data_IF_918143182290
#
_entry.id   IF_918143182290
#
_cell.length_a   1.000
_cell.length_b   1.000
_cell.length_c   1.000
_cell.angle_alpha   90.00
_cell.angle_beta   90.00
_cell.angle_gamma   90.00
#
_symmetry.space_group_name_H-M   'P 1'
#
loop_
_entity.id
_entity.type
_entity.pdbx_description
1 polymer ?
#
# COMPACT_ATOMS: atom_id res chain seq x y z
N UNK A 1 42.12 57.27 -29.12
CA UNK A 1 42.23 56.57 -30.77
C UNK A 1 41.15 55.26 -30.53
N UNK A 2 40.16 55.14 -30.69
CA UNK A 2 39.87 55.47 -32.19
C UNK A 2 39.73 53.82 -32.51
N UNK A 3 38.37 52.94 -33.00
CA UNK A 3 38.10 52.13 -33.88
C UNK A 3 38.52 50.69 -33.22
N UNK A 4 37.91 49.35 -34.28
CA UNK A 4 36.27 49.48 -34.27
C UNK A 4 36.69 47.98 -34.08
N UNK A 5 35.20 47.33 -33.74
CA UNK A 5 34.66 46.21 -34.27
C UNK A 5 35.16 44.39 -34.46
N UNK A 6 34.54 43.20 -33.66
CA UNK A 6 33.86 42.44 -34.61
C UNK A 6 33.28 41.51 -33.65
N UNK A 7 31.81 41.42 -33.91
CA UNK A 7 30.97 40.00 -34.26
C UNK A 7 30.97 38.99 -33.26
N UNK A 8 29.84 39.17 -32.24
CA UNK A 8 29.06 37.91 -32.76
C UNK A 8 29.62 36.39 -31.59
N UNK A 9 28.42 36.22 -30.42
CA UNK A 9 27.71 34.89 -30.59
C UNK A 9 26.61 34.70 -29.21
N UNK A 10 25.50 34.23 -30.81
CA UNK A 10 23.90 34.80 -29.80
C UNK A 10 24.17 32.96 -28.74
N UNK A 11 23.85 33.51 -27.35
CA UNK A 11 23.45 32.56 -26.64
C UNK A 11 22.18 33.02 -26.21
N UNK A 12 21.25 32.28 -26.58
CA UNK A 12 19.89 31.91 -26.10
C UNK A 12 19.24 31.58 -24.89
N UNK A 13 19.41 32.67 -23.82
CA UNK A 13 19.30 32.39 -22.52
C UNK A 13 17.43 32.18 -22.61
N UNK A 14 17.27 30.52 -22.49
CA UNK A 14 16.58 29.69 -22.36
C UNK A 14 16.18 30.31 -20.47
N UNK A 15 15.36 30.56 -20.71
CA UNK A 15 14.77 30.46 -18.74
C UNK A 15 14.04 29.56 -18.63
N UNK A 16 14.71 28.43 -18.26
CA UNK A 16 14.70 27.34 -17.99
C UNK A 16 14.01 27.60 -16.49
N UNK A 17 12.65 28.09 -16.02
CA UNK A 17 11.89 27.94 -15.16
C UNK A 17 12.53 26.78 -14.11
N UNK A 18 13.15 27.18 -13.05
CA UNK A 18 13.19 26.08 -11.93
C UNK A 18 11.86 26.04 -11.23
N UNK A 19 11.51 24.87 -11.39
CA UNK A 19 10.72 24.01 -11.10
C UNK A 19 11.11 23.22 -9.80
N UNK A 20 11.78 23.92 -8.87
CA UNK A 20 12.17 23.59 -7.48
C UNK A 20 10.14 23.72 -6.52
N UNK A 21 9.78 23.25 -7.03
CA UNK A 21 8.75 22.65 -6.47
C UNK A 21 8.83 21.30 -5.63
N UNK A 22 8.66 21.64 -4.27
CA UNK A 22 8.89 20.25 -3.21
C UNK A 22 7.78 18.99 -3.87
N UNK A 23 8.19 17.93 -4.57
CA UNK A 23 8.14 16.60 -4.60
C UNK A 23 6.61 16.63 -3.95
N UNK A 24 5.36 17.20 -4.25
CA UNK A 24 4.24 16.98 -4.74
C UNK A 24 3.69 15.04 -4.66
N UNK A 25 4.05 14.26 -3.30
CA UNK A 25 3.81 13.24 -3.44
C UNK A 25 2.09 13.13 -3.33
N UNK A 26 1.20 12.38 -3.62
CA UNK A 26 -0.27 12.12 -3.47
C UNK A 26 -0.65 12.49 -2.11
N UNK A 27 -1.78 13.50 -2.24
CA UNK A 27 -2.04 13.71 -0.86
C UNK A 27 -2.26 12.92 0.34
N UNK A 28 -1.43 13.07 1.30
CA UNK A 28 -1.69 11.83 2.44
C UNK A 28 -3.39 12.18 2.80
N UNK A 29 -4.06 10.95 2.62
CA UNK A 29 -5.61 11.07 3.07
C UNK A 29 -5.63 11.28 4.67
N UNK A 30 -6.20 12.32 4.88
CA UNK A 30 -6.78 12.39 6.25
C UNK A 30 -6.98 10.99 7.31
N UNK A 31 -7.22 10.82 8.33
CA UNK A 31 -7.39 9.39 9.34
C UNK A 31 -9.24 9.49 9.32
N UNK A 32 -9.90 10.36 9.25
CA UNK A 32 -11.55 10.75 9.31
C UNK A 32 -11.44 9.75 7.91
N UNK A 33 -11.60 10.11 6.61
CA UNK A 33 -11.26 9.58 5.89
C UNK A 33 -11.03 8.60 5.17
N UNK A 34 -10.29 8.01 5.69
CA UNK A 34 -9.86 6.83 5.34
C UNK A 34 -10.21 5.83 6.68
N UNK A 35 -10.79 6.36 7.73
CA UNK A 35 -12.20 5.27 9.05
C UNK A 35 -13.27 5.19 7.96
N UNK A 36 -13.51 6.21 7.56
CA UNK A 36 -15.14 5.97 6.68
C UNK A 36 -14.88 5.14 5.40
N UNK A 37 -13.98 5.43 4.49
CA UNK A 37 -13.37 4.20 4.14
C UNK A 37 -14.11 2.76 4.51
N UNK A 38 -13.03 2.66 5.56
CA UNK A 38 -12.68 1.31 6.05
C UNK A 38 -14.01 0.77 6.25
N UNK A 39 -15.26 1.86 7.43
CA UNK A 39 -16.57 1.52 7.54
C UNK A 39 -17.27 0.86 6.28
N UNK A 40 -17.11 1.37 5.18
CA UNK A 40 -18.20 1.20 4.25
C UNK A 40 -18.03 0.45 3.43
N UNK A 41 -16.25 0.24 3.14
CA UNK A 41 -15.66 -1.32 2.84
C UNK A 41 -16.45 -2.52 3.84
N UNK A 42 -16.40 -2.91 4.76
CA UNK A 42 -17.23 -3.73 5.76
C UNK A 42 -18.61 -3.88 5.68
N UNK A 43 -19.40 -2.45 5.38
CA UNK A 43 -20.66 -2.47 5.37
C UNK A 43 -21.34 -3.04 4.01
N UNK A 44 -20.06 -2.64 2.69
CA UNK A 44 -19.96 -3.45 1.99
C UNK A 44 -19.85 -4.65 1.33
N UNK A 45 -19.21 -5.38 1.88
CA UNK A 45 -18.72 -6.99 2.33
C UNK A 45 -19.88 -7.66 3.41
N UNK A 46 -20.87 -7.50 3.48
CA UNK A 46 -22.19 -8.37 4.83
C UNK A 46 -21.39 -9.02 5.06
N UNK A 47 -20.67 -8.95 6.16
CA UNK A 47 -20.20 -9.85 6.72
C UNK A 47 -21.42 -10.47 7.87
N UNK A 48 -22.34 -9.92 7.98
CA UNK A 48 -23.57 -10.25 9.41
C UNK A 48 -22.65 -9.56 10.37
N UNK A 49 -21.82 -8.25 10.10
CA UNK A 49 -21.55 -7.28 11.00
C UNK A 49 -22.57 -6.57 11.49
N UNK A 50 -22.94 -5.82 13.09
CA UNK A 50 -23.47 -4.68 12.96
C UNK A 50 -22.59 -3.53 12.95
N UNK A 51 -22.98 -2.31 13.14
CA UNK A 51 -22.35 -1.15 12.86
C UNK A 51 -21.76 -1.20 13.79
N UNK A 52 -21.60 -1.11 15.20
CA UNK A 52 -20.61 -1.12 16.74
C UNK A 52 -19.57 -2.08 16.25
N UNK A 53 -19.88 -3.10 15.58
CA UNK A 53 -19.06 -4.24 15.27
C UNK A 53 -18.04 -3.96 14.20
N UNK A 54 -17.96 -3.30 13.21
CA UNK A 54 -17.71 -2.61 12.17
C UNK A 54 -16.98 -1.96 12.41
N UNK A 55 -17.43 -0.92 13.20
CA UNK A 55 -16.59 0.54 14.01
C UNK A 55 -15.52 -0.06 15.38
N UNK A 56 -15.90 -0.95 15.69
CA UNK A 56 -14.97 -1.99 16.71
C UNK A 56 -13.46 -2.67 15.83
N UNK A 57 -14.16 -3.25 14.33
CA UNK A 57 -12.57 -3.55 13.70
C UNK A 57 -12.04 -2.73 13.04
N UNK A 58 -12.86 -2.17 12.59
CA UNK A 58 -12.13 -0.48 12.08
C UNK A 58 -10.59 -0.15 12.99
N UNK A 59 -11.39 0.26 14.18
CA UNK A 59 -10.53 0.63 15.15
C UNK A 59 -9.35 -0.26 15.75
N UNK A 60 -9.44 -1.79 15.92
CA UNK A 60 -8.50 -2.68 15.87
C UNK A 60 -7.62 -2.67 14.77
N UNK A 61 -8.24 -2.58 13.35
CA UNK A 61 -7.70 -2.91 12.29
C UNK A 61 -6.09 -1.69 12.07
N UNK A 62 -7.16 -0.27 12.36
CA UNK A 62 -5.92 1.38 12.77
C UNK A 62 -4.98 0.93 13.34
N UNK A 63 -4.98 -0.14 15.06
CA UNK A 63 -4.39 0.10 15.81
C UNK A 63 -2.75 -0.05 15.46
N UNK A 64 -3.62 -1.59 15.06
CA UNK A 64 -2.56 -2.51 14.64
C UNK A 64 -1.98 -2.34 13.26
N UNK A 65 -2.03 -1.37 12.07
CA UNK A 65 -1.43 -0.69 11.02
C UNK A 65 0.18 -0.36 11.70
N UNK A 66 -0.20 0.75 13.00
CA UNK A 66 1.06 1.10 12.86
C UNK A 66 2.40 0.00 13.73
N UNK A 67 1.74 -0.72 14.46
CA UNK A 67 2.51 -2.18 14.73
C UNK A 67 3.22 -2.32 13.53
N UNK A 68 2.45 -3.26 12.13
CA UNK A 68 2.61 -3.24 11.48
C UNK A 68 3.26 -3.05 10.85
N UNK A 69 3.85 -1.38 10.47
CA UNK A 69 4.52 -0.33 9.39
C UNK A 69 6.21 -0.59 10.68
N UNK A 70 6.00 -0.46 11.87
CA UNK A 70 7.13 -1.19 12.38
C UNK A 70 7.96 -1.75 12.57
N UNK A 71 7.10 -2.69 12.16
CA UNK A 71 7.75 -4.61 11.95
C UNK A 71 7.93 -4.56 10.27
N UNK A 72 7.75 -4.41 9.43
CA UNK A 72 8.18 -3.93 8.40
C UNK A 72 9.96 -3.31 8.10
N UNK A 73 9.97 -2.59 9.28
CA UNK A 73 11.30 -1.59 9.26
C UNK A 73 12.19 -2.89 9.94
N UNK A 74 12.11 -4.02 10.07
CA UNK A 74 13.07 -4.86 10.97
C UNK A 74 13.65 -5.60 9.75
N UNK A 75 14.55 -6.67 10.58
CA UNK A 75 15.36 -7.75 9.38
C UNK A 75 14.71 -8.78 9.03
N UNK A 76 14.62 -9.05 8.26
CA UNK A 76 13.98 -10.18 7.54
C UNK A 76 13.60 -11.63 8.37
N UNK A 77 14.26 -12.12 9.12
CA UNK A 77 14.66 -13.15 9.68
C UNK A 77 13.69 -13.27 11.03
N UNK A 78 13.62 -11.96 11.80
CA UNK A 78 12.30 -11.61 12.92
C UNK A 78 11.59 -11.26 12.52
N UNK A 79 10.99 -10.88 11.32
CA UNK A 79 9.47 -10.48 10.53
C UNK A 79 8.39 -11.27 10.69
N UNK A 80 9.03 -12.88 10.54
CA UNK A 80 8.05 -13.76 9.97
C UNK A 80 7.42 -13.71 11.51
N UNK A 81 8.30 -14.50 12.56
CA UNK A 81 8.02 -14.79 13.70
C UNK A 81 6.40 -13.53 14.54
N UNK A 82 7.28 -12.43 14.61
CA UNK A 82 6.64 -10.96 14.75
C UNK A 82 5.08 -10.70 14.10
N UNK A 83 5.10 -11.55 12.70
CA UNK A 83 3.99 -11.13 12.08
C UNK A 83 2.97 -12.18 12.13
N UNK A 84 3.35 -13.31 12.71
CA UNK A 84 2.67 -14.00 13.66
C UNK A 84 1.76 -14.03 14.82
N UNK A 85 3.00 -13.32 15.86
CA UNK A 85 2.18 -12.69 16.96
C UNK A 85 1.42 -11.54 16.79
N UNK A 86 1.41 -10.58 15.29
CA UNK A 86 0.73 -9.58 15.25
C UNK A 86 -0.29 -10.60 14.78
N UNK A 87 -0.47 -11.72 14.12
CA UNK A 87 -2.20 -11.91 13.65
C UNK A 87 -2.50 -12.82 14.77
N UNK A 88 -1.85 -13.19 15.31
CA UNK A 88 -2.66 -14.18 17.05
C UNK A 88 -2.91 -12.65 17.39
N UNK A 89 -2.65 -11.56 18.13
CA UNK A 89 -2.88 -10.59 18.38
C UNK A 89 -4.05 -9.85 18.13
N UNK A 90 -4.28 -9.87 16.60
CA UNK A 90 -5.51 -9.39 16.03
C UNK A 90 -6.45 -10.27 16.46
N UNK A 91 -6.21 -11.88 16.04
CA UNK A 91 -7.18 -12.40 15.86
C UNK A 91 -7.96 -12.49 17.81
N UNK A 92 -6.88 -12.46 18.49
CA UNK A 92 -7.46 -12.01 19.87
C UNK A 92 -8.60 -11.21 20.27
N UNK A 93 -7.89 -10.02 19.65
CA UNK A 93 -8.61 -8.89 19.99
C UNK A 93 -10.17 -8.33 19.13
N UNK A 94 -10.48 -9.53 18.12
CA UNK A 94 -11.33 -9.64 17.19
C UNK A 94 -12.29 -10.57 17.26
N UNK A 95 -11.98 -11.87 18.58
CA UNK A 95 -12.51 -12.45 18.94
C UNK A 95 -12.99 -12.24 20.07
N UNK A 96 -12.23 -11.01 21.14
CA UNK A 96 -13.00 -10.12 22.27
C UNK A 96 -13.92 -8.76 21.85
N UNK A 97 -14.04 -8.63 20.73
CA UNK A 97 -14.76 -7.41 20.36
C UNK A 97 -15.89 -7.73 19.63
N UNK A 98 -15.89 -9.48 18.84
CA UNK A 98 -17.01 -9.42 18.42
C UNK A 98 -17.79 -10.81 19.10
N UNK A 99 -17.06 -11.34 19.93
CA UNK A 99 -18.24 -12.60 21.00
C UNK A 99 -18.05 -13.92 20.20
N UNK A 100 -17.66 -13.43 18.72
CA UNK A 100 -17.92 -14.93 18.30
C UNK A 100 -16.54 -15.22 17.22
N UNK A 101 -15.60 -16.64 17.67
CA UNK A 101 -14.29 -16.77 16.83
C UNK A 101 -14.00 -17.00 15.70
N UNK A 102 -15.58 -17.48 15.08
CA UNK A 102 -16.06 -18.00 13.72
C UNK A 102 -15.83 -16.36 12.62
N UNK A 103 -16.67 -15.77 13.21
CA UNK A 103 -16.90 -14.26 12.61
C UNK A 103 -15.85 -13.47 12.65
N UNK A 104 -14.58 -13.75 13.69
CA UNK A 104 -13.15 -12.82 13.75
C UNK A 104 -12.33 -13.65 12.84
N UNK A 105 -12.33 -14.81 12.40
CA UNK A 105 -11.82 -15.45 11.71
C UNK A 105 -11.93 -15.29 9.83
N UNK A 106 -14.05 -14.79 9.64
CA UNK A 106 -13.84 -14.17 8.56
C UNK A 106 -13.82 -13.04 8.31
N UNK A 107 -13.35 -11.74 8.97
CA UNK A 107 -13.10 -10.41 8.96
C UNK A 107 -11.83 -10.89 8.63
N UNK A 108 -10.22 -11.58 9.64
CA UNK A 108 -9.46 -11.80 9.02
C UNK A 108 -9.16 -12.29 7.85
N UNK A 109 -9.90 -13.52 6.87
CA UNK A 109 -9.71 -14.05 5.66
C UNK A 109 -10.26 -12.57 4.59
N UNK A 110 -11.27 -12.32 4.73
CA UNK A 110 -11.65 -10.94 4.31
C UNK A 110 -10.57 -9.83 4.25
N UNK A 111 -9.62 -9.63 5.23
CA UNK A 111 -8.62 -8.91 5.04
C UNK A 111 -7.44 -9.07 4.37
N UNK A 112 -7.41 -10.44 4.56
CA UNK A 112 -5.80 -11.32 3.94
C UNK A 112 -6.46 -11.28 2.38
N UNK A 113 -7.91 -11.31 1.71
CA UNK A 113 -8.28 -11.66 -0.06
C UNK A 113 -8.04 -10.10 -0.41
N UNK A 114 -8.33 -9.30 0.55
CA UNK A 114 -8.51 -7.44 -0.05
C UNK A 114 -7.40 -6.72 0.28
N UNK A 115 -6.33 -7.76 1.07
CA UNK A 115 -5.08 -6.53 0.52
C UNK A 115 -4.44 -6.39 -0.78
N UNK A 116 -4.38 -5.90 -1.34
CA UNK A 116 -3.99 -5.42 -2.36
C UNK A 116 -2.56 -5.18 -2.67
N UNK A 117 -1.50 -6.03 -3.25
CA UNK A 117 0.14 -6.18 -3.58
C UNK A 117 0.05 -4.62 -3.98
N UNK A 118 1.04 -4.18 -2.54
CA UNK A 118 1.58 -3.03 -2.77
C UNK A 118 2.04 -2.02 -3.91
N UNK A 119 2.46 -1.22 -4.31
CA UNK A 119 2.98 -0.45 -5.54
C UNK A 119 4.54 -0.70 -5.28
N UNK A 120 5.38 -1.53 -4.69
CA UNK A 120 6.69 -1.84 -4.53
C UNK A 120 6.86 -3.40 -4.15
N UNK A 121 5.91 -4.04 -4.62
CA UNK A 121 6.44 -5.65 -4.51
C UNK A 121 6.79 -6.01 -5.74
N UNK A 122 7.89 -6.04 -6.55
CA UNK A 122 8.83 -6.38 -7.29
C UNK A 122 9.62 -7.63 -6.13
N UNK A 123 9.27 -9.47 -6.05
CA UNK A 123 10.01 -9.99 -5.62
C UNK A 123 9.21 -11.39 -5.51
N UNK A 124 9.23 -12.21 -6.26
CA UNK A 124 9.14 -13.79 -5.91
C UNK A 124 7.45 -14.40 -6.40
N UNK A 125 7.18 -14.18 -7.45
CA UNK A 125 6.14 -15.33 -7.90
C UNK A 125 6.68 -15.46 -9.73
N UNK A 126 7.67 -16.21 -9.96
CA UNK A 126 8.10 -16.40 -11.37
C UNK A 126 6.66 -16.94 -11.90
N UNK A 127 6.70 -16.45 -13.54
CA UNK A 127 5.68 -16.76 -14.21
C UNK A 127 5.87 -18.51 -14.42
N UNK A 128 5.16 -19.77 -14.14
CA UNK A 128 5.13 -20.91 -14.75
C UNK A 128 4.90 -20.68 -16.27
N UNK A 129 5.81 -20.59 -17.00
CA UNK A 129 5.61 -21.15 -18.60
C UNK A 129 4.57 -20.46 -19.67
N UNK A 130 4.89 -19.04 -19.78
CA UNK A 130 4.70 -18.27 -20.93
C UNK A 130 4.55 -19.29 -21.65
N UNK A 131 3.38 -19.54 -23.14
CA UNK A 131 3.83 -21.07 -24.13
C UNK A 131 5.06 -19.88 -24.84
N UNK A 132 6.26 -20.63 -24.91
CA UNK A 132 7.14 -20.78 -26.17
C UNK A 132 6.25 -21.15 -27.09
N UNK A 133 6.56 -19.30 -27.86
CA UNK A 133 6.00 -18.99 -29.13
C UNK A 133 7.41 -19.79 -29.81
N UNK A 134 7.44 -21.21 -30.14
CA UNK A 134 8.19 -22.06 -30.77
C UNK A 134 7.79 -21.73 -32.54
N UNK A 135 8.07 -20.64 -32.82
CA UNK A 135 7.83 -20.33 -34.21
C UNK A 135 8.86 -21.35 -35.16
N UNK A 136 8.36 -22.52 -35.18
CA UNK A 136 9.28 -23.20 -35.89
C UNK A 136 8.67 -23.48 -37.07
N UNK A 137 9.22 -22.80 -38.13
CA UNK A 137 9.11 -22.54 -39.78
C UNK A 137 10.40 -23.22 -40.04
N UNK A 138 9.95 -24.39 -40.97
CA UNK A 138 10.58 -24.94 -41.84
C UNK A 138 10.16 -25.33 -43.02
N UNK A 139 10.20 -24.28 -44.04
CA UNK A 139 9.81 -24.29 -45.41
C UNK A 139 9.21 -26.07 -46.09
#
# INVERSE_FOLDING_TARGET
MKSLFFTLLLFIGVSAMAQDGPPQGPPKMDSATMHTMMVKRYQSANLGLSQEQIESVVSINQSLMGDMRKQEKQEKKDRKAEMETLEKAKLERLTSALGDEKLAKKVIDFDKKNKRPGPGGHGGQGRPDGPGDDNTNPS
#
